data_IF_256533838321
#
_entry.id   IF_256533838321
#
_cell.length_a   1.000
_cell.length_b   1.000
_cell.length_c   1.000
_cell.angle_alpha   90.00
_cell.angle_beta   90.00
_cell.angle_gamma   90.00
#
_symmetry.space_group_name_H-M   'P 1'
#
loop_
_entity.id
_entity.type
_entity.pdbx_description
1 polymer ?
#
# COMPACT_ATOMS: atom_id res chain seq x y z
N UNK A 1 4.10 3.00 6.26
CA UNK A 1 4.81 3.08 4.94
C UNK A 1 6.17 2.38 5.14
N UNK A 2 6.58 2.70 6.24
CA UNK A 2 7.47 1.46 6.46
C UNK A 2 7.70 0.07 5.90
N UNK A 3 6.71 -0.75 6.13
CA UNK A 3 6.50 -2.25 5.27
C UNK A 3 6.79 -2.25 3.71
N UNK A 4 5.65 -1.25 3.47
CA UNK A 4 6.18 -1.08 1.84
C UNK A 4 7.55 -1.10 1.34
N UNK A 5 8.42 -0.63 1.83
CA UNK A 5 9.89 -0.25 1.89
C UNK A 5 10.61 -1.35 2.27
N UNK A 6 10.59 -1.95 3.50
CA UNK A 6 11.15 -3.38 3.36
C UNK A 6 10.31 -4.21 2.57
N UNK A 7 9.42 -4.71 1.56
CA UNK A 7 9.12 -4.98 1.23
C UNK A 7 10.11 -5.29 -0.29
N UNK A 8 9.83 -4.18 -0.52
CA UNK A 8 10.71 -3.93 -2.35
C UNK A 8 12.05 -4.03 -1.92
N UNK A 9 12.86 -3.61 -0.39
CA UNK A 9 14.18 -4.40 -0.54
C UNK A 9 14.71 -5.34 -0.47
N UNK A 10 13.35 -6.19 0.24
CA UNK A 10 13.32 -7.96 0.56
C UNK A 10 13.24 -8.45 -0.92
N UNK A 11 12.21 -7.63 -2.28
CA UNK A 11 11.88 -8.29 -3.21
C UNK A 11 13.33 -7.75 -4.56
N UNK A 12 14.18 -7.11 -4.11
CA UNK A 12 15.22 -6.52 -4.95
C UNK A 12 15.05 -4.95 -5.52
N UNK A 13 13.79 -4.33 -5.19
CA UNK A 13 13.07 -3.33 -5.73
C UNK A 13 14.16 -2.19 -4.79
N UNK A 14 13.71 -1.36 -5.25
CA UNK A 14 14.16 0.51 -4.84
C UNK A 14 13.21 1.41 -4.60
N UNK A 15 12.15 0.72 -4.90
CA UNK A 15 10.38 1.91 -5.25
C UNK A 15 9.33 0.77 -5.06
N UNK A 16 8.28 1.31 -4.80
CA UNK A 16 6.61 1.02 -4.87
C UNK A 16 6.27 2.04 -5.26
N UNK A 17 5.53 1.63 -6.17
CA UNK A 17 4.44 2.24 -7.08
C UNK A 17 3.15 2.04 -7.10
N UNK A 18 2.20 2.86 -8.15
CA UNK A 18 0.98 2.18 -8.41
C UNK A 18 0.10 1.87 -6.91
N UNK A 19 0.54 2.14 -5.81
CA UNK A 19 0.09 2.34 -4.71
C UNK A 19 -1.63 2.66 -4.41
N UNK A 20 -2.25 1.65 -4.20
CA UNK A 20 -3.93 1.64 -4.17
C UNK A 20 -4.39 1.14 -2.82
N UNK A 21 -5.74 1.38 -2.64
CA UNK A 21 -5.92 0.79 -1.05
C UNK A 21 -7.00 -0.36 -1.64
N UNK A 22 -7.14 -1.15 -0.89
CA UNK A 22 -7.32 -2.41 -1.09
C UNK A 22 -8.35 -2.70 0.05
N UNK A 23 -9.43 -2.34 0.13
CA UNK A 23 -10.33 -2.79 1.05
C UNK A 23 -11.44 -3.55 0.94
N UNK A 24 -11.83 -4.63 1.42
CA UNK A 24 -13.13 -5.79 1.07
C UNK A 24 -13.49 -5.41 -0.30
N UNK A 25 -11.91 -5.89 -1.22
CA UNK A 25 -12.43 -6.22 -3.03
C UNK A 25 -12.39 -5.30 -3.12
N UNK A 26 -13.02 -3.69 -3.10
CA UNK A 26 -12.60 -2.71 -3.42
C UNK A 26 -11.55 -2.22 -3.50
N UNK A 27 -10.87 -1.84 -4.99
CA UNK A 27 -10.31 -0.72 -4.90
C UNK A 27 -10.39 0.26 -4.92
N UNK A 28 -9.67 1.40 -4.08
CA UNK A 28 -10.42 2.50 -4.23
C UNK A 28 -9.09 3.58 -4.59
N UNK A 29 -8.75 3.51 -5.72
CA UNK A 29 -7.86 4.25 -7.00
C UNK A 29 -8.07 5.73 -7.07
N UNK A 30 -7.55 6.44 -5.88
CA UNK A 30 -7.78 8.13 -5.85
C UNK A 30 -6.04 7.90 -5.43
N UNK A 31 -5.56 9.21 -5.54
CA UNK A 31 -4.80 9.41 -4.99
C UNK A 31 -4.04 10.00 -4.24
N UNK A 32 -5.09 10.93 -3.23
CA UNK A 32 -5.64 11.69 -2.16
C UNK A 32 -6.43 10.74 -1.03
N UNK A 33 -7.14 9.78 -1.34
CA UNK A 33 -7.62 9.20 -0.52
C UNK A 33 -7.86 7.94 -0.33
N UNK A 34 -7.87 7.17 0.81
CA UNK A 34 -7.47 5.52 1.13
C UNK A 34 -8.65 5.22 2.02
N UNK A 35 -9.12 3.97 2.06
CA UNK A 35 -10.40 3.73 2.81
C UNK A 35 -9.41 2.94 3.88
N UNK A 36 -9.90 3.56 5.33
CA UNK A 36 -9.40 3.01 6.13
C UNK A 36 -10.44 2.07 6.98
N UNK A 37 -10.19 0.93 7.75
CA UNK A 37 -10.58 0.02 8.02
C UNK A 37 -10.67 0.58 9.57
N UNK A 38 -11.64 1.38 10.38
CA UNK A 38 -11.66 1.61 11.27
C UNK A 38 -12.59 0.64 11.87
N UNK A 39 -11.36 -0.48 13.03
CA UNK A 39 -12.76 -0.92 14.26
C UNK A 39 -12.82 -0.41 15.31
N UNK A 40 -13.51 -0.93 16.13
CA UNK A 40 -13.67 -0.48 17.29
C UNK A 40 -12.49 -0.39 18.30
N UNK A 41 -11.39 -1.17 18.18
CA UNK A 41 -9.69 -0.96 18.96
C UNK A 41 -9.05 -0.13 17.99
N UNK A 42 -8.86 -0.55 16.47
CA UNK A 42 -7.48 -0.46 15.94
C UNK A 42 -8.26 0.00 14.67
N UNK A 43 -8.07 1.38 13.94
CA UNK A 43 -7.81 1.56 12.61
C UNK A 43 -6.92 0.92 11.46
N UNK A 44 -6.90 0.13 10.62
CA UNK A 44 -5.73 -0.06 9.90
C UNK A 44 -6.44 0.02 8.07
N UNK A 45 -5.57 0.31 7.46
CA UNK A 45 -5.45 0.92 5.59
C UNK A 45 -4.99 -0.29 4.92
N UNK A 46 -5.44 -1.06 4.17
CA UNK A 46 -4.58 -2.03 3.43
C UNK A 46 -4.55 -1.11 2.24
N UNK A 47 -3.13 -1.57 1.24
CA UNK A 47 -2.54 -0.93 1.14
C UNK A 47 -1.51 -1.99 -0.74
N UNK A 48 -2.14 -1.79 -1.59
CA UNK A 48 -1.03 -2.32 -2.73
C UNK A 48 -0.09 -1.75 -3.81
N UNK A 49 0.80 -1.86 -3.86
CA UNK A 49 1.81 -1.46 -4.91
C UNK A 49 2.60 -2.27 -5.17
N UNK A 50 3.42 -1.89 -6.85
CA UNK A 50 3.95 -2.49 -7.31
C UNK A 50 5.63 -2.24 -7.15
N UNK A 51 6.77 -3.61 -6.83
CA UNK A 51 7.65 -3.31 -6.34
C UNK A 51 8.90 -3.22 -7.79
N UNK A 52 9.14 -2.15 -8.06
CA UNK A 52 10.04 -1.56 -9.21
C UNK A 52 11.48 -1.45 -8.73
N UNK A 53 12.68 -1.19 -9.59
CA UNK A 53 14.10 -1.51 -9.45
C UNK A 53 13.79 0.37 -10.66
N UNK A 54 14.09 1.62 -10.09
CA UNK A 54 14.05 2.92 -10.80
C UNK A 54 15.91 2.58 -11.07
N UNK A 55 16.24 3.09 -12.42
CA UNK A 55 17.26 3.48 -12.85
C UNK A 55 17.88 5.11 -12.57
#
# INVERSE_FOLDING_TARGET
MIALQDRARREGGNAVVNIRSYYKKNEVNSSSEFECGAGAVMAGVTLEGEVVTLK
#
